data_IF_647835378161
#
_entry.id   IF_647835378161
#
_cell.length_a   1.000
_cell.length_b   1.000
_cell.length_c   1.000
_cell.angle_alpha   90.00
_cell.angle_beta   90.00
_cell.angle_gamma   90.00
#
_symmetry.space_group_name_H-M   'P 1'
#
loop_
_entity.id
_entity.type
_entity.pdbx_description
1 polymer ?
#
# COMPACT_ATOMS: atom_id res chain seq x y z
N UNK A 1 14.19 -4.14 -8.07
CA UNK A 1 14.78 -3.05 -8.04
C UNK A 1 16.15 -2.70 -8.04
N UNK A 2 16.84 -3.20 -6.79
CA UNK A 2 18.15 -3.02 -6.46
C UNK A 2 19.01 -4.49 -7.45
N UNK A 3 18.31 -5.02 -7.60
CA UNK A 3 18.98 -6.59 -8.55
C UNK A 3 19.10 -6.08 -9.66
N UNK A 4 17.73 -5.70 -10.50
CA UNK A 4 17.51 -5.20 -12.03
C UNK A 4 18.56 -4.15 -12.39
N UNK A 5 19.09 -2.78 -11.45
CA UNK A 5 19.62 -1.91 -11.86
C UNK A 5 20.42 -2.10 -12.82
N UNK A 6 21.65 -2.70 -12.90
CA UNK A 6 22.66 -2.91 -13.56
C UNK A 6 21.91 -3.87 -14.90
N UNK A 7 21.36 -4.30 -14.83
CA UNK A 7 20.71 -5.50 -15.55
C UNK A 7 19.78 -4.96 -16.70
N UNK A 8 19.41 -3.57 -16.89
CA UNK A 8 17.88 -3.00 -17.31
C UNK A 8 17.91 -3.21 -19.00
N UNK A 9 18.99 -3.81 -19.44
CA UNK A 9 19.38 -4.10 -21.05
C UNK A 9 19.09 -5.49 -21.56
N UNK A 10 18.87 -5.94 -20.77
CA UNK A 10 18.59 -7.81 -20.86
C UNK A 10 16.67 -8.03 -20.28
N UNK A 11 16.17 -8.68 -21.16
CA UNK A 11 14.48 -9.05 -20.92
C UNK A 11 15.08 -10.17 -20.16
N UNK A 12 14.38 -10.45 -18.77
CA UNK A 12 14.22 -11.51 -18.02
C UNK A 12 13.24 -11.46 -17.01
N UNK A 13 13.39 -12.78 -16.88
CA UNK A 13 12.06 -13.40 -16.02
C UNK A 13 12.82 -13.79 -14.39
N UNK A 14 12.55 -13.30 -13.64
CA UNK A 14 13.50 -13.64 -12.09
C UNK A 14 11.77 -13.90 -10.91
N UNK A 15 12.62 -14.72 -10.26
CA UNK A 15 11.54 -15.58 -9.00
C UNK A 15 12.10 -14.61 -8.21
N UNK A 16 11.69 -13.55 -7.39
CA UNK A 16 12.14 -13.00 -5.47
C UNK A 16 11.64 -13.89 -4.64
N UNK A 17 12.30 -14.45 -3.74
CA UNK A 17 11.92 -15.53 -2.80
C UNK A 17 12.35 -14.76 -1.35
N UNK A 18 11.63 -13.83 -1.06
CA UNK A 18 11.65 -13.52 0.21
C UNK A 18 11.12 -14.02 1.69
N UNK A 19 11.93 -14.98 2.57
CA UNK A 19 11.89 -15.22 3.45
C UNK A 19 12.17 -14.39 4.80
N UNK A 20 11.86 -13.45 5.14
CA UNK A 20 12.07 -12.51 6.36
C UNK A 20 11.70 -12.99 7.44
N UNK A 21 11.37 -12.17 8.85
CA UNK A 21 11.25 -12.30 10.33
C UNK A 21 9.95 -13.36 10.73
N UNK A 22 9.09 -12.63 10.03
CA UNK A 22 7.34 -12.72 10.36
C UNK A 22 6.49 -13.08 9.19
N UNK A 23 6.95 -12.91 8.08
CA UNK A 23 6.52 -13.35 6.61
C UNK A 23 7.53 -13.96 5.31
N UNK A 24 6.21 -14.53 4.88
CA UNK A 24 7.11 -15.18 3.35
C UNK A 24 6.44 -14.72 2.80
N UNK A 25 7.23 -13.79 1.09
CA UNK A 25 6.55 -13.31 0.37
C UNK A 25 7.18 -14.15 -1.19
N UNK A 26 6.99 -14.18 -2.05
CA UNK A 26 7.04 -14.73 -3.53
C UNK A 26 6.50 -13.62 -4.72
N UNK A 27 7.43 -13.19 -5.33
CA UNK A 27 7.02 -12.41 -6.37
C UNK A 27 7.78 -13.10 -7.65
N UNK A 28 6.92 -12.61 -8.56
CA UNK A 28 7.26 -13.43 -10.25
C UNK A 28 7.27 -12.03 -10.95
N UNK A 29 8.67 -11.65 -11.72
CA UNK A 29 8.60 -10.26 -12.10
C UNK A 29 9.56 -10.52 -13.51
N UNK A 30 9.15 -9.76 -14.61
CA UNK A 30 9.46 -9.56 -15.71
C UNK A 30 10.13 -7.77 -15.73
N UNK A 31 11.34 -8.18 -16.08
CA UNK A 31 12.36 -6.69 -16.88
C UNK A 31 13.07 -6.73 -17.92
N UNK A 32 12.47 -5.57 -18.62
CA UNK A 32 13.48 -5.25 -19.64
C UNK A 32 13.49 -3.17 -20.28
N UNK A 33 14.25 -3.01 -20.90
CA UNK A 33 14.05 -2.05 -21.84
C UNK A 33 14.04 -0.61 -20.43
N UNK A 34 14.14 -0.73 -19.43
CA UNK A 34 13.99 -0.20 -17.82
C UNK A 34 13.00 -0.19 -17.52
N UNK A 35 11.73 -0.98 -17.80
CA UNK A 35 10.56 -1.75 -17.39
C UNK A 35 10.61 -2.99 -16.29
N UNK A 36 10.30 -2.75 -14.99
CA UNK A 36 10.11 -3.52 -14.09
C UNK A 36 8.68 -4.21 -13.85
N UNK A 37 8.29 -5.35 -14.33
CA UNK A 37 7.00 -5.61 -14.23
C UNK A 37 6.67 -6.39 -12.97
N UNK A 38 6.09 -6.69 -12.18
CA UNK A 38 5.76 -7.85 -11.50
C UNK A 38 4.50 -8.61 -12.23
N UNK A 39 4.17 -9.61 -12.11
CA UNK A 39 3.59 -10.89 -13.03
C UNK A 39 2.71 -11.30 -12.14
N UNK A 40 3.09 -11.59 -10.59
CA UNK A 40 2.21 -12.07 -9.87
C UNK A 40 3.02 -11.95 -8.82
N UNK A 41 1.99 -12.22 -7.72
CA UNK A 41 2.80 -12.33 -6.26
C UNK A 41 1.99 -13.19 -5.03
N UNK A 42 2.34 -13.81 -4.19
CA UNK A 42 1.79 -14.61 -3.44
C UNK A 42 2.87 -14.74 -2.10
N UNK A 43 2.22 -15.39 -1.23
CA UNK A 43 2.69 -15.30 0.40
C UNK A 43 1.96 -16.04 1.53
N UNK A 44 2.89 -16.13 2.70
CA UNK A 44 2.14 -16.29 3.76
C UNK A 44 2.51 -15.04 4.61
N UNK A 45 1.86 -14.86 5.17
CA UNK A 45 1.81 -13.32 6.01
C UNK A 45 1.95 -13.90 7.59
N UNK A 46 2.05 -15.61 7.93
CA UNK A 46 2.18 -16.22 9.37
C UNK A 46 3.69 -17.41 9.07
N UNK A 47 4.38 -16.84 8.28
CA UNK A 47 5.85 -17.91 7.67
C UNK A 47 6.78 -16.58 7.90
N UNK A 48 7.60 -17.18 8.69
CA UNK A 48 8.64 -16.11 8.91
C UNK A 48 9.73 -16.75 9.91
N UNK A 49 10.62 -16.43 9.96
CA UNK A 49 12.11 -16.37 11.31
C UNK A 49 11.76 -16.67 12.42
N UNK A 50 10.78 -16.28 13.06
CA UNK A 50 10.30 -16.54 14.36
C UNK A 50 9.17 -17.51 14.42
N UNK A 51 8.52 -18.49 13.48
CA UNK A 51 8.20 -19.88 13.47
C UNK A 51 9.43 -20.24 13.69
N UNK A 52 10.34 -20.92 13.13
CA UNK A 52 11.76 -21.41 12.78
C UNK A 52 12.31 -21.29 14.10
N UNK A 53 12.10 -19.94 14.71
CA UNK A 53 12.96 -19.82 15.86
C UNK A 53 11.71 -21.02 17.57
N UNK A 54 10.40 -20.40 16.98
CA UNK A 54 9.46 -21.23 17.95
C UNK A 54 9.87 -22.89 18.04
N UNK A 55 10.13 -23.56 16.38
CA UNK A 55 9.82 -24.56 16.78
C UNK A 55 11.82 -25.16 17.77
N UNK A 56 12.71 -24.69 17.39
CA UNK A 56 13.90 -24.55 18.19
C UNK A 56 13.21 -23.99 20.16
N UNK A 57 12.57 -23.57 20.63
CA UNK A 57 12.00 -22.84 21.76
C UNK A 57 11.29 -24.04 21.93
N UNK A 58 10.39 -24.70 21.21
CA UNK A 58 9.73 -26.09 21.91
C UNK A 58 10.29 -27.20 22.17
N UNK A 59 10.89 -27.51 21.13
CA UNK A 59 12.56 -28.59 20.91
C UNK A 59 12.76 -28.36 23.20
N UNK A 60 13.75 -27.15 22.90
CA UNK A 60 14.37 -26.26 24.44
C UNK A 60 13.70 -26.71 25.42
N UNK A 61 12.28 -26.74 25.41
CA UNK A 61 11.41 -26.45 26.62
C UNK A 61 10.62 -28.10 26.72
N UNK A 62 10.75 -28.82 25.72
CA UNK A 62 10.43 -30.48 25.62
C UNK A 62 11.93 -31.05 26.32
N UNK A 63 13.28 -30.89 25.86
CA UNK A 63 13.97 -31.44 26.31
C UNK A 63 14.76 -31.13 27.84
N UNK A 64 14.12 -29.80 28.24
CA UNK A 64 14.33 -29.19 29.85
C UNK A 64 13.51 -30.30 30.52
N UNK A 65 12.25 -30.42 29.82
CA UNK A 65 11.04 -30.62 30.77
C UNK A 65 11.45 -32.30 31.42
N UNK A 66 11.97 -33.13 30.07
CA UNK A 66 12.59 -34.56 29.94
C UNK A 66 13.64 -34.75 30.94
N UNK A 67 14.45 -33.76 31.01
CA UNK A 67 15.86 -33.85 31.70
C UNK A 67 15.50 -33.38 33.81
N UNK A 68 14.47 -32.18 34.08
CA UNK A 68 14.41 -31.44 34.56
C UNK A 68 12.92 -31.97 35.59
N UNK A 69 11.90 -32.42 34.66
CA UNK A 69 10.57 -32.50 35.02
C UNK A 69 9.91 -30.98 35.31
N UNK A 70 10.75 -29.92 35.17
CA UNK A 70 9.85 -28.59 35.15
C UNK A 70 9.62 -28.00 33.86
N UNK A 71 8.37 -26.92 33.22
CA UNK A 71 8.29 -26.56 32.26
C UNK A 71 8.76 -24.95 32.25
N UNK A 72 9.86 -24.53 31.35
CA UNK A 72 10.35 -23.43 31.50
C UNK A 72 9.12 -22.14 30.44
N UNK A 73 7.96 -22.68 29.89
CA UNK A 73 6.59 -21.71 29.54
C UNK A 73 5.99 -20.58 30.66
N UNK A 74 6.70 -21.80 31.82
CA UNK A 74 6.10 -20.75 33.18
C UNK A 74 6.84 -19.60 33.77
N UNK A 75 7.68 -19.34 33.37
CA UNK A 75 9.01 -18.34 33.65
C UNK A 75 9.11 -17.27 32.34
N UNK A 76 8.87 -16.17 32.54
CA UNK A 76 8.75 -14.96 31.21
C UNK A 76 10.25 -14.97 30.88
N UNK A 77 11.13 -15.17 31.88
CA UNK A 77 12.52 -14.70 31.76
C UNK A 77 13.39 -15.48 31.04
N UNK A 78 13.15 -17.01 31.73
CA UNK A 78 13.49 -18.00 30.69
C UNK A 78 13.40 -18.03 29.53
N UNK A 79 12.02 -17.58 28.87
CA UNK A 79 11.19 -17.41 27.81
C UNK A 79 12.26 -16.78 26.76
N UNK A 80 12.05 -15.16 27.41
CA UNK A 80 13.08 -14.46 26.61
C UNK A 80 14.31 -14.72 26.39
N UNK A 81 15.04 -15.68 27.48
CA UNK A 81 16.46 -16.33 27.52
C UNK A 81 16.61 -17.54 25.87
N UNK A 82 15.57 -18.49 25.86
CA UNK A 82 15.29 -18.98 24.86
C UNK A 82 14.79 -18.09 23.57
N UNK A 83 14.03 -17.49 23.64
CA UNK A 83 14.13 -16.66 22.22
C UNK A 83 15.32 -16.08 21.81
N UNK A 84 16.28 -15.40 21.97
CA UNK A 84 17.35 -15.40 21.76
C UNK A 84 18.41 -16.24 21.48
N UNK A 85 18.36 -17.17 22.45
CA UNK A 85 19.56 -18.39 22.05
C UNK A 85 18.91 -19.42 20.86
N UNK A 86 17.49 -19.70 20.75
CA UNK A 86 17.23 -19.95 19.81
C UNK A 86 17.01 -18.76 18.43
N UNK A 87 17.13 -17.73 18.47
CA UNK A 87 17.42 -17.13 16.91
C UNK A 87 18.94 -17.31 16.98
N UNK A 88 19.93 -17.28 17.90
CA UNK A 88 21.15 -17.09 17.86
C UNK A 88 21.36 -18.79 16.98
N UNK A 89 20.96 -19.17 17.72
CA UNK A 89 21.21 -21.06 17.04
C UNK A 89 20.71 -21.36 16.15
N UNK A 90 19.49 -20.79 15.05
CA UNK A 90 19.09 -20.63 13.99
C UNK A 90 20.11 -20.11 12.60
N UNK A 91 20.48 -18.82 13.33
CA UNK A 91 21.33 -17.78 12.81
C UNK A 91 23.16 -18.83 12.22
N UNK A 92 23.40 -19.45 13.66
CA UNK A 92 24.77 -19.94 13.92
C UNK A 92 24.80 -21.36 12.45
N UNK A 93 23.66 -21.87 12.85
CA UNK A 93 23.22 -23.34 11.99
C UNK A 93 23.29 -23.01 10.44
N UNK A 94 23.15 -21.89 9.97
CA UNK A 94 23.13 -21.56 8.56
C UNK A 94 24.41 -21.43 8.09
N UNK A 95 25.73 -21.32 9.00
CA UNK A 95 26.84 -21.68 8.50
C UNK A 95 27.62 -22.80 9.33
N UNK A 96 26.90 -23.15 10.59
CA UNK A 96 27.59 -24.05 11.38
C UNK A 96 26.90 -25.57 11.07
N UNK A 97 27.44 -26.80 11.03
CA UNK A 97 26.48 -28.42 11.18
C UNK A 97 25.85 -28.68 12.69
N UNK A 98 26.77 -27.39 14.02
CA UNK A 98 26.19 -27.76 14.99
C UNK A 98 26.35 -26.65 15.98
N UNK A 99 25.80 -26.50 16.88
CA UNK A 99 25.99 -25.38 17.73
C UNK A 99 25.37 -25.70 18.84
N UNK A 100 26.34 -25.39 19.92
CA UNK A 100 25.86 -25.24 21.45
C UNK A 100 25.18 -23.92 21.74
N UNK A 101 23.81 -24.60 22.39
CA UNK A 101 22.92 -23.78 23.49
C UNK A 101 23.08 -23.80 24.81
N UNK A 102 23.78 -22.84 25.03
CA UNK A 102 24.00 -22.54 26.75
C UNK A 102 23.68 -21.72 27.65
N UNK A 103 22.57 -21.92 28.15
CA UNK A 103 21.68 -21.18 29.44
C UNK A 103 22.02 -21.40 30.62
N UNK A 104 22.95 -20.76 31.30
CA UNK A 104 23.31 -21.28 32.68
C UNK A 104 21.98 -20.76 33.32
N UNK A 105 21.92 -20.88 34.77
CA UNK A 105 20.88 -20.41 35.82
C UNK A 105 19.78 -20.23 35.01
N UNK A 106 18.62 -21.10 33.90
CA UNK A 106 17.77 -20.63 33.29
C UNK A 106 16.96 -20.49 34.22
N UNK A 107 16.50 -21.52 35.02
CA UNK A 107 15.47 -21.40 35.84
C UNK A 107 15.42 -22.03 37.64
N UNK A 108 15.17 -21.93 39.10
CA UNK A 108 15.08 -23.16 39.84
C UNK A 108 13.78 -23.68 39.72
N UNK A 109 14.48 -25.09 39.90
CA UNK A 109 13.85 -26.71 40.41
C UNK A 109 13.75 -27.00 41.52
N UNK A 110 12.55 -27.24 42.24
CA UNK A 110 12.51 -27.29 43.61
C UNK A 110 13.72 -26.30 44.53
N UNK A 111 13.70 -25.43 44.02
CA UNK A 111 15.15 -24.04 44.76
C UNK A 111 16.27 -24.28 44.60
N UNK A 112 16.61 -24.98 43.73
CA UNK A 112 17.88 -25.58 43.15
C UNK A 112 18.23 -25.20 41.47
N UNK A 113 18.71 -23.97 41.39
CA UNK A 113 19.46 -23.31 39.87
C UNK A 113 19.48 -24.40 39.28
N UNK A 114 18.99 -24.44 38.14
CA UNK A 114 19.26 -25.84 37.01
C UNK A 114 19.67 -24.93 35.66
N UNK A 115 20.38 -25.48 34.86
CA UNK A 115 21.21 -25.12 33.87
C UNK A 115 20.73 -25.69 32.36
N UNK A 116 20.65 -25.45 31.40
CA UNK A 116 20.07 -25.75 29.80
C UNK A 116 21.16 -25.85 29.53
N UNK A 117 21.92 -26.95 28.81
CA UNK A 117 22.93 -27.39 27.88
C UNK A 117 22.49 -27.93 26.83
N UNK A 118 22.71 -27.83 25.52
CA UNK A 118 22.30 -29.03 24.74
C UNK A 118 22.53 -28.13 23.55
N UNK A 119 23.03 -29.67 22.76
CA UNK A 119 23.64 -29.00 21.38
C UNK A 119 22.92 -29.48 20.03
N UNK A 120 22.19 -28.42 19.47
CA UNK A 120 21.82 -28.69 18.21
C UNK A 120 22.24 -28.81 16.69
N UNK A 121 21.97 -29.98 16.08
CA UNK A 121 22.77 -30.04 14.65
C UNK A 121 21.23 -29.51 13.99
N UNK A 122 22.36 -29.05 12.69
CA UNK A 122 21.57 -28.56 11.29
C UNK A 122 20.79 -29.67 11.08
N UNK A 123 21.22 -30.73 10.78
CA UNK A 123 20.05 -31.79 10.77
C UNK A 123 18.85 -31.77 11.04
N UNK A 124 19.08 -32.21 13.16
CA UNK A 124 17.95 -31.67 14.02
C UNK A 124 16.85 -30.70 13.91
N UNK A 125 17.66 -29.59 13.70
CA UNK A 125 17.17 -28.08 13.24
C UNK A 125 16.35 -28.14 11.88
N UNK A 126 16.54 -28.62 10.97
CA UNK A 126 15.85 -28.78 9.72
C UNK A 126 14.84 -30.21 9.73
N UNK A 127 15.13 -30.98 10.60
CA UNK A 127 13.56 -31.96 10.67
C UNK A 127 13.01 -31.31 11.79
N UNK A 128 13.20 -30.44 12.47
CA UNK A 128 12.34 -29.59 13.66
C UNK A 128 10.87 -28.49 12.34
N UNK A 129 12.25 -28.36 11.41
CA UNK A 129 11.61 -27.44 10.63
C UNK A 129 10.53 -27.44 9.01
N UNK A 130 10.91 -28.88 9.25
CA UNK A 130 10.41 -29.33 7.65
C UNK A 130 9.34 -28.59 7.58
N UNK A 131 8.47 -28.69 8.25
CA UNK A 131 6.84 -28.34 7.96
C UNK A 131 6.93 -27.22 7.50
N UNK A 132 7.79 -25.94 8.39
CA UNK A 132 7.67 -24.63 7.71
C UNK A 132 8.59 -24.79 6.59
N UNK A 133 9.47 -25.22 6.10
CA UNK A 133 10.30 -25.54 4.68
C UNK A 133 8.84 -25.70 3.72
N UNK A 134 8.43 -26.78 4.13
CA UNK A 134 7.45 -27.03 2.94
C UNK A 134 6.36 -26.06 2.28
N UNK A 135 5.77 -25.42 3.70
CA UNK A 135 4.99 -24.27 3.74
C UNK A 135 5.41 -23.09 2.10
N UNK A 136 6.66 -23.23 2.32
CA UNK A 136 6.84 -22.02 1.32
C UNK A 136 6.56 -22.60 0.10
N UNK A 137 6.46 -23.89 -0.32
CA UNK A 137 5.62 -24.13 -1.94
C UNK A 137 4.32 -24.13 -2.71
N UNK A 138 3.79 -23.84 -1.55
CA UNK A 138 2.08 -23.71 -2.15
C UNK A 138 2.15 -22.08 -2.39
N UNK A 139 2.23 -21.00 -1.50
CA UNK A 139 2.62 -19.78 -2.32
C UNK A 139 3.73 -20.06 -3.95
N UNK A 140 4.69 -20.54 -3.88
CA UNK A 140 5.26 -20.57 -5.39
C UNK A 140 4.94 -21.06 -6.16
N UNK A 141 4.06 -22.50 -6.23
CA UNK A 141 2.91 -22.84 -6.93
C UNK A 141 2.26 -21.99 -7.64
N UNK A 142 1.48 -21.46 -7.00
CA UNK A 142 0.61 -20.40 -7.12
C UNK A 142 0.98 -19.01 -7.58
N UNK A 143 2.01 -18.27 -7.41
CA UNK A 143 2.49 -16.96 -7.88
C UNK A 143 3.02 -17.88 -9.56
N UNK A 144 3.57 -18.89 -9.71
CA UNK A 144 4.19 -19.53 -11.37
C UNK A 144 2.92 -19.60 -11.81
N UNK A 145 1.50 -19.90 -11.04
CA UNK A 145 0.74 -20.56 -12.28
C UNK A 145 -0.30 -19.41 -12.78
N UNK A 146 -0.41 -18.03 -11.52
CA UNK A 146 -0.66 -16.77 -11.66
C UNK A 146 -0.49 -15.59 -12.71
N UNK A 147 1.34 -16.15 -12.82
CA UNK A 147 1.95 -15.32 -14.36
C UNK A 147 1.80 -16.03 -15.13
N UNK A 148 1.21 -17.34 -15.52
CA UNK A 148 1.29 -18.56 -16.18
C UNK A 148 2.37 -18.75 -16.69
N UNK A 149 3.44 -19.25 -15.97
CA UNK A 149 4.80 -19.26 -16.35
C UNK A 149 5.55 -20.53 -15.86
N UNK A 150 6.18 -21.26 -16.67
CA UNK A 150 7.16 -22.32 -16.02
C UNK A 150 8.29 -22.09 -15.64
N UNK A 151 8.80 -23.35 -14.63
CA UNK A 151 9.98 -23.10 -13.57
C UNK A 151 11.33 -22.50 -14.81
N UNK A 152 10.61 -23.16 -16.18
CA UNK A 152 12.18 -22.85 -17.03
C UNK A 152 11.69 -22.08 -17.41
N UNK A 153 10.65 -21.00 -17.66
CA UNK A 153 11.18 -19.65 -17.95
C UNK A 153 11.48 -18.45 -16.86
N UNK A 154 11.69 -18.83 -15.96
CA UNK A 154 12.52 -18.34 -14.78
C UNK A 154 14.18 -18.10 -15.17
N UNK A 155 14.62 -17.05 -15.73
CA UNK A 155 16.17 -16.58 -15.84
C UNK A 155 17.06 -17.30 -14.41
N UNK A 156 16.36 -16.15 -13.15
CA UNK A 156 17.19 -16.36 -12.20
C UNK A 156 16.33 -16.16 -10.91
N UNK A 157 16.66 -17.01 -9.92
CA UNK A 157 16.02 -16.38 -8.67
C UNK A 157 17.03 -15.79 -7.64
N UNK A 158 16.27 -14.93 -7.07
CA UNK A 158 17.16 -14.21 -6.13
C UNK A 158 16.32 -14.52 -4.68
N UNK A 159 17.27 -14.50 -3.79
CA UNK A 159 16.95 -15.01 -2.58
C UNK A 159 16.97 -13.66 -1.25
N UNK A 160 16.09 -12.86 -0.88
CA UNK A 160 15.84 -12.08 0.09
C UNK A 160 15.25 -12.08 1.62
N UNK A 161 15.51 -11.25 2.86
CA UNK A 161 15.22 -12.16 3.89
C UNK A 161 16.23 -12.74 4.13
N UNK A 162 16.30 -12.97 6.13
CA UNK A 162 17.58 -13.21 6.97
C UNK A 162 17.54 -15.06 7.12
N UNK A 163 16.02 -15.29 7.11
CA UNK A 163 15.59 -16.39 6.75
C UNK A 163 15.95 -17.60 5.57
N UNK A 164 15.91 -16.89 4.76
CA UNK A 164 16.31 -17.74 3.26
C UNK A 164 17.85 -17.67 3.24
N UNK A 165 18.66 -17.44 4.30
CA UNK A 165 20.00 -18.38 4.43
C UNK A 165 20.36 -19.91 4.92
N UNK A 166 18.71 -20.19 5.40
CA UNK A 166 18.78 -21.78 5.70
C UNK A 166 19.14 -22.63 4.90
N UNK A 167 19.96 -23.84 4.75
CA UNK A 167 20.11 -24.23 4.01
C UNK A 167 19.32 -25.27 3.29
N UNK A 168 18.06 -25.63 4.16
CA UNK A 168 17.47 -26.37 3.58
C UNK A 168 16.15 -25.42 3.09
N UNK A 169 16.27 -24.45 3.08
CA UNK A 169 15.51 -23.29 2.77
C UNK A 169 15.81 -22.77 1.03
N UNK A 170 17.20 -22.70 1.04
CA UNK A 170 17.76 -22.59 -0.48
C UNK A 170 18.28 -23.84 -1.44
N UNK A 171 17.95 -25.32 -0.44
CA UNK A 171 17.75 -26.20 -1.67
C UNK A 171 16.97 -26.87 -2.09
N UNK A 172 15.33 -26.08 -1.16
CA UNK A 172 13.85 -26.11 -1.77
C UNK A 172 13.65 -25.34 -2.56
N UNK A 173 14.46 -24.20 -3.11
CA UNK A 173 14.45 -23.26 -3.93
C UNK A 173 14.68 -23.77 -5.09
N UNK A 174 15.99 -24.37 -5.07
CA UNK A 174 17.21 -24.77 -6.25
C UNK A 174 16.26 -25.85 -6.82
N UNK A 175 15.83 -27.16 -5.58
CA UNK A 175 15.48 -28.59 -6.51
C UNK A 175 13.81 -28.00 -7.49
N UNK A 176 12.60 -26.43 -6.38
CA UNK A 176 11.89 -25.99 -7.09
C UNK A 176 12.05 -25.46 -8.38
N UNK A 177 12.65 -24.21 -8.86
CA UNK A 177 13.13 -23.56 -9.81
C UNK A 177 14.39 -24.70 -10.91
N UNK A 178 14.37 -25.48 -10.61
CA UNK A 178 16.01 -26.08 -11.15
C UNK A 178 17.15 -25.31 -11.57
N UNK A 179 17.22 -24.66 -10.27
CA UNK A 179 18.14 -23.15 -10.68
C UNK A 179 18.74 -22.75 -9.35
N UNK A 180 20.19 -22.72 -9.42
CA UNK A 180 20.86 -22.30 -8.26
C UNK A 180 20.69 -20.76 -7.86
N UNK A 181 19.98 -20.32 -6.62
CA UNK A 181 20.08 -19.07 -6.73
C UNK A 181 20.81 -17.86 -6.30
N UNK A 182 20.36 -16.63 -6.90
CA UNK A 182 21.67 -16.28 -7.43
C UNK A 182 22.29 -15.45 -5.97
N UNK A 183 23.57 -14.98 -5.85
CA UNK A 183 24.15 -14.10 -4.82
C UNK A 183 24.09 -12.95 -5.35
N UNK A 184 24.23 -12.18 -6.15
CA UNK A 184 23.90 -10.97 -6.63
C UNK A 184 23.71 -9.84 -5.53
N UNK A 185 23.13 -9.80 -4.85
CA UNK A 185 22.29 -9.03 -3.37
C UNK A 185 22.62 -9.89 -1.60
N UNK A 186 22.77 -9.11 -1.16
CA UNK A 186 22.38 -9.40 0.32
C UNK A 186 21.15 -9.69 0.66
N UNK A 187 20.89 -10.63 1.06
CA UNK A 187 19.87 -10.45 1.14
C UNK A 187 18.75 -10.10 2.53
N UNK A 188 19.78 -9.79 3.76
CA UNK A 188 19.80 -8.92 4.55
C UNK A 188 19.19 -6.93 4.02
N UNK A 189 20.19 -6.70 3.33
CA UNK A 189 19.89 -5.09 2.76
C UNK A 189 19.49 -4.76 1.41
N UNK A 190 19.05 -6.19 0.72
CA UNK A 190 18.55 -5.42 -0.52
C UNK A 190 17.23 -4.68 -0.88
N UNK A 191 16.19 -5.27 0.57
CA UNK A 191 15.08 -4.26 0.51
C UNK A 191 15.64 -3.15 0.45
N UNK A 192 15.99 -2.22 1.84
CA UNK A 192 16.54 -1.09 2.27
C UNK A 192 17.27 -0.03 0.78
N UNK A 193 17.97 -0.87 -0.23
CA UNK A 193 18.43 -0.54 -1.23
C UNK A 193 17.46 -0.59 -2.31
N UNK A 194 16.77 -1.58 -2.02
CA UNK A 194 15.41 -1.08 -3.39
C UNK A 194 14.66 -0.32 -3.11
N UNK A 195 14.04 0.41 -1.98
CA UNK A 195 13.29 1.47 -1.21
C UNK A 195 14.19 2.63 -1.80
N UNK A 196 15.59 2.87 -1.43
CA UNK A 196 16.13 4.23 -2.01
C UNK A 196 16.07 3.97 -3.54
N UNK A 197 16.18 2.89 -4.48
CA UNK A 197 16.47 3.50 -5.39
C UNK A 197 14.91 3.90 -5.91
N UNK A 198 13.96 3.12 -5.42
CA UNK A 198 12.40 3.60 -5.74
C UNK A 198 12.22 5.47 -5.32
N UNK A 199 12.84 5.97 -4.01
CA UNK A 199 12.53 7.02 -3.76
C UNK A 199 13.65 7.54 -4.74
N UNK A 200 14.70 7.28 -5.21
CA UNK A 200 15.26 8.30 -6.35
C UNK A 200 14.80 7.87 -7.68
N UNK A 201 13.86 7.61 -8.10
CA UNK A 201 13.09 7.44 -9.36
C UNK A 201 11.69 8.34 -8.88
N UNK A 202 11.16 8.51 -7.67
CA UNK A 202 9.81 9.22 -7.41
C UNK A 202 10.66 10.71 -7.32
N UNK A 203 11.96 10.87 -6.95
CA UNK A 203 12.55 12.64 -6.89
C UNK A 203 13.17 12.82 -8.49
N UNK A 204 12.91 12.10 -9.37
CA UNK A 204 13.48 12.64 -10.70
C UNK A 204 15.15 12.15 -10.69
N UNK A 205 15.93 11.52 -9.91
CA UNK A 205 17.05 11.76 -9.74
C UNK A 205 18.04 10.51 -10.55
N UNK A 206 17.13 9.58 -10.43
CA UNK A 206 16.84 8.00 -11.34
C UNK A 206 16.13 8.20 -12.24
N UNK A 207 16.12 8.11 -13.84
CA UNK A 207 15.46 8.18 -14.63
C UNK A 207 15.61 6.61 -15.65
N UNK A 208 14.31 6.73 -16.70
CA UNK A 208 14.67 5.34 -17.55
C UNK A 208 13.85 4.23 -16.69
N UNK A 209 13.59 4.11 -15.31
CA UNK A 209 13.12 3.04 -14.21
C UNK A 209 11.54 3.21 -14.06
N UNK A 210 10.79 2.48 -14.72
CA UNK A 210 9.80 1.97 -14.31
C UNK A 210 9.37 1.15 -13.71
N UNK A 211 8.76 1.20 -12.66
CA UNK A 211 8.10 -0.41 -11.51
C UNK A 211 6.81 -0.45 -11.99
N UNK A 212 6.05 -1.73 -12.20
CA UNK A 212 4.73 -1.54 -12.62
C UNK A 212 4.29 -2.64 -11.48
N UNK A 213 3.47 -2.53 -10.46
CA UNK A 213 3.63 -3.06 -9.56
C UNK A 213 1.77 -3.87 -9.56
N UNK A 214 1.27 -4.93 -8.75
CA UNK A 214 -0.05 -5.40 -8.87
C UNK A 214 -0.30 -5.73 -7.57
N UNK A 215 -1.94 -5.90 -7.60
CA UNK A 215 -2.33 -5.91 -5.88
C UNK A 215 -2.28 -6.95 -5.65
N UNK A 216 -2.08 -7.13 -4.05
CA UNK A 216 -1.61 -8.93 -3.96
C UNK A 216 -2.84 -9.48 -3.86
N UNK A 217 -3.85 -9.26 -3.08
CA UNK A 217 -5.09 -9.88 -3.07
C UNK A 217 -6.63 -9.16 -4.04
N UNK A 218 -7.09 -9.62 -4.70
CA UNK A 218 -8.53 -9.43 -5.27
C UNK A 218 -9.25 -8.33 -4.07
N UNK A 219 -10.07 -7.14 -4.55
CA UNK A 219 -10.94 -5.85 -4.10
C UNK A 219 -11.90 -5.96 -4.35
N UNK A 220 -12.99 -5.89 -3.61
CA UNK A 220 -14.45 -5.89 -4.22
C UNK A 220 -15.21 -5.41 -3.23
N UNK A 221 -16.76 -5.64 -3.39
CA UNK A 221 -17.48 -5.34 -2.44
C UNK A 221 -18.78 -6.17 -2.10
N UNK A 222 -19.25 -6.23 -0.61
CA UNK A 222 -20.46 -6.97 -0.26
C UNK A 222 -21.68 -6.18 -0.84
N UNK A 223 -21.97 -8.01 -1.59
CA UNK A 223 -23.43 -7.95 -2.64
C UNK A 223 -24.77 -8.44 -1.77
N UNK A 224 -25.55 -8.71 -2.08
CA UNK A 224 -26.66 -9.47 -1.43
C UNK A 224 -26.41 -10.82 -0.99
N UNK A 225 -26.69 -10.91 0.45
CA UNK A 225 -26.30 -12.44 0.53
C UNK A 225 -25.45 -12.48 1.68
N UNK A 226 -24.57 -11.18 1.67
CA UNK A 226 -22.96 -11.20 2.46
C UNK A 226 -21.81 -11.57 1.32
N UNK A 227 -22.58 -12.10 0.24
CA UNK A 227 -21.14 -12.63 -0.76
C UNK A 227 -20.02 -11.07 -0.94
N UNK A 228 -19.11 -11.56 -1.28
CA UNK A 228 -18.12 -10.81 -1.87
C UNK A 228 -17.76 -10.93 -3.36
N UNK A 229 -18.47 -9.67 -4.19
CA UNK A 229 -18.04 -9.36 -5.62
C UNK A 229 -16.94 -9.14 -6.17
N UNK A 230 -16.30 -9.58 -6.64
CA UNK A 230 -14.73 -9.30 -7.10
C UNK A 230 -14.69 -8.00 -7.94
N UNK A 231 -14.27 -7.03 -7.73
CA UNK A 231 -14.10 -5.93 -9.19
C UNK A 231 -13.08 -5.76 -9.76
N UNK A 232 -11.77 -6.04 -8.71
CA UNK A 232 -10.12 -6.03 -8.94
C UNK A 232 -9.63 -7.37 -8.28
N UNK A 233 -9.38 -8.40 -9.21
CA UNK A 233 -8.54 -9.18 -9.37
C UNK A 233 -7.45 -9.13 -8.99
N UNK A 234 -6.73 -10.25 -8.02
CA UNK A 234 -5.58 -10.60 -7.34
C UNK A 234 -4.61 -10.44 -8.70
N UNK A 235 -3.57 -10.21 -8.57
CA UNK A 235 -2.17 -9.61 -9.62
C UNK A 235 -2.61 -8.61 -10.35
N UNK A 236 -3.96 -8.17 -10.47
CA UNK A 236 -4.07 -6.82 -11.37
C UNK A 236 -2.75 -5.40 -11.20
N UNK A 237 -2.24 -5.08 -12.22
CA UNK A 237 -0.90 -4.21 -12.42
C UNK A 237 -1.82 -2.93 -12.31
N UNK A 238 -1.12 -2.20 -11.22
CA UNK A 238 -1.47 -1.15 -10.57
C UNK A 238 -0.59 0.46 -11.36
N UNK A 239 -1.25 1.03 -11.17
CA UNK A 239 -2.85 1.70 -10.87
C UNK A 239 -3.59 0.75 -11.79
N UNK A 240 -4.94 0.37 -11.33
CA UNK A 240 -6.04 -0.21 -11.71
C UNK A 240 -7.13 0.67 -11.52
N UNK A 241 -7.93 1.06 -12.36
CA UNK A 241 -9.69 1.61 -12.45
C UNK A 241 -10.63 0.65 -13.12
N UNK A 242 -11.68 0.16 -12.18
CA UNK A 242 -12.71 -0.66 -12.35
C UNK A 242 -13.91 -0.21 -12.09
N UNK A 243 -15.54 0.53 -12.92
CA UNK A 243 -16.29 0.71 -12.04
C UNK A 243 -17.84 -0.55 -13.43
N UNK A 244 -18.43 -0.82 -12.07
CA UNK A 244 -20.03 -1.67 -12.12
C UNK A 244 -20.55 -1.46 -12.00
N UNK A 245 -21.95 -1.38 -12.57
CA UNK A 245 -23.48 -0.56 -12.04
C UNK A 245 -24.01 -1.90 -11.49
N UNK A 246 -24.19 -1.54 -10.05
CA UNK A 246 -25.31 -2.60 -9.28
C UNK A 246 -26.55 -1.82 -9.25
N UNK A 247 -27.80 -2.57 -8.94
CA UNK A 247 -29.17 -2.34 -9.11
C UNK A 247 -29.43 -2.46 -7.09
N UNK A 248 -30.23 -1.55 -6.33
CA UNK A 248 -30.84 -1.87 -5.44
C UNK A 248 -31.24 -2.78 -5.03
N UNK A 249 -31.44 -3.45 -3.70
CA UNK A 249 -31.91 -4.85 -3.28
C UNK A 249 -33.50 -4.80 -3.14
N UNK A 250 -34.31 -3.43 -3.24
CA UNK A 250 -35.42 -3.41 -2.69
C UNK A 250 -36.11 -2.29 -3.57
N UNK A 251 -37.29 -2.33 -3.86
CA UNK A 251 -37.65 -0.85 -4.46
C UNK A 251 -38.09 0.34 -3.60
N UNK A 252 -37.72 1.21 -4.04
CA UNK A 252 -37.73 2.68 -3.37
C UNK A 252 -36.79 2.86 -2.24
N UNK A 253 -35.90 1.92 -2.12
CA UNK A 253 -34.61 2.12 -1.92
C UNK A 253 -33.83 3.35 -1.40
N UNK A 254 -33.96 4.43 -0.60
CA UNK A 254 -32.90 5.35 -0.88
C UNK A 254 -31.58 5.71 -0.19
N UNK A 255 -30.82 4.99 0.02
CA UNK A 255 -29.81 4.48 0.71
C UNK A 255 -29.21 3.32 0.17
N UNK A 256 -27.91 3.56 0.03
CA UNK A 256 -26.95 2.17 -0.49
C UNK A 256 -25.51 2.53 0.53
N UNK A 257 -25.50 1.42 1.43
CA UNK A 257 -23.87 0.94 2.18
C UNK A 257 -23.24 0.51 0.86
N UNK A 258 -21.84 0.71 0.70
CA UNK A 258 -20.75 0.47 0.43
C UNK A 258 -19.99 -0.07 0.83
N UNK A 259 -19.74 -1.60 1.21
CA UNK A 259 -18.78 -2.10 1.99
C UNK A 259 -17.58 -2.47 1.02
N UNK A 260 -16.50 -2.24 1.13
CA UNK A 260 -15.01 -2.41 0.07
C UNK A 260 -14.69 -3.17 1.35
N UNK A 261 -14.32 -4.48 0.36
CA UNK A 261 -13.70 -5.65 0.85
C UNK A 261 -12.08 -6.10 0.06
N UNK A 262 -11.00 -6.35 0.56
CA UNK A 262 -9.88 -7.20 0.12
C UNK A 262 -9.77 -8.67 0.51
N UNK A 263 -10.06 -9.33 -0.48
CA UNK A 263 -9.44 -11.02 0.51
C UNK A 263 -10.03 -12.04 -1.35
N UNK A 264 -9.78 -13.33 -0.92
CA UNK A 264 -10.30 -14.37 -1.61
C UNK A 264 -11.19 -14.79 -1.41
N UNK A 265 -11.73 -14.68 -0.35
CA UNK A 265 -13.27 -15.20 0.31
C UNK A 265 -14.65 -15.35 -0.08
N UNK A 266 -15.08 -15.95 -0.62
CA UNK A 266 -16.99 -16.04 -0.75
C UNK A 266 -17.28 -15.32 -0.41
N UNK A 267 -17.78 -15.29 1.23
CA UNK A 267 -18.33 -14.02 2.07
C UNK A 267 -17.63 -13.23 2.30
N UNK A 268 -18.00 -12.35 2.45
CA UNK A 268 -17.75 -11.02 2.89
C UNK A 268 -16.92 -10.33 4.17
N UNK A 269 -17.82 -11.46 5.01
CA UNK A 269 -17.08 -11.86 6.38
C UNK A 269 -15.83 -12.60 6.95
N UNK A 270 -15.34 -12.89 5.59
CA UNK A 270 -13.90 -14.07 5.76
C UNK A 270 -13.27 -12.86 5.00
N UNK A 271 -13.11 -11.88 4.39
CA UNK A 271 -12.06 -11.22 4.02
C UNK A 271 -11.84 -9.59 4.63
N UNK A 272 -10.94 -9.01 4.46
CA UNK A 272 -10.58 -7.80 5.25
C UNK A 272 -11.57 -7.10 4.63
N UNK A 273 -12.31 -5.81 5.91
CA UNK A 273 -12.80 -4.92 5.80
C UNK A 273 -11.88 -3.99 5.05
N UNK A 274 -12.37 -2.73 4.16
CA UNK A 274 -11.30 -1.87 3.58
C UNK A 274 -11.90 -0.63 4.51
N UNK A 275 -13.38 -0.51 3.96
CA UNK A 275 -14.17 0.80 4.49
C UNK A 275 -15.80 0.37 3.93
N UNK A 276 -16.53 1.08 4.71
CA UNK A 276 -17.82 1.48 4.52
C UNK A 276 -17.93 3.13 3.95
N UNK A 277 -18.66 3.08 3.05
CA UNK A 277 -19.33 4.08 2.31
C UNK A 277 -20.74 4.33 1.97
N UNK A 278 -21.42 5.27 2.86
CA UNK A 278 -22.76 5.29 2.62
C UNK A 278 -23.07 6.39 1.18
N UNK A 279 -23.60 6.13 0.22
CA UNK A 279 -23.39 6.61 -1.04
C UNK A 279 -24.33 8.03 -0.71
N UNK A 280 -25.51 7.74 0.10
CA UNK A 280 -26.38 9.50 -0.04
C UNK A 280 -25.49 10.19 0.94
N UNK A 281 -24.96 9.74 1.67
CA UNK A 281 -24.58 10.56 3.18
C UNK A 281 -23.54 11.34 2.13
N UNK A 282 -22.39 10.54 1.21
CA UNK A 282 -21.16 11.02 0.69
C UNK A 282 -21.37 12.11 -0.26
N UNK A 283 -22.71 11.48 -1.35
CA UNK A 283 -23.18 12.72 -2.26
C UNK A 283 -23.86 13.70 -1.20
N UNK A 284 -24.14 14.06 -0.39
CA UNK A 284 -24.27 15.40 0.32
C UNK A 284 -23.36 16.42 0.63
N UNK A 285 -22.32 15.40 1.28
CA UNK A 285 -21.25 15.98 2.10
C UNK A 285 -20.19 16.01 0.80
N UNK A 286 -20.17 15.49 -0.84
CA UNK A 286 -19.39 16.23 -1.51
C UNK A 286 -20.29 17.43 -2.38
N UNK A 287 -21.57 17.68 -2.32
CA UNK A 287 -22.36 18.73 -2.71
C UNK A 287 -21.83 20.10 -1.62
N UNK A 288 -21.61 19.35 -0.79
CA UNK A 288 -21.65 20.48 -0.10
C UNK A 288 -20.07 21.18 0.19
N UNK A 289 -19.22 20.59 0.00
CA UNK A 289 -17.54 20.70 -0.41
C UNK A 289 -17.19 21.28 -1.92
N UNK A 290 -18.41 20.59 -2.80
CA UNK A 290 -18.32 21.68 -4.12
C UNK A 290 -18.73 22.88 -4.13
N UNK A 291 -19.63 23.30 -3.41
CA UNK A 291 -20.43 24.71 -3.14
C UNK A 291 -19.34 25.68 -2.59
N UNK A 292 -18.22 25.05 -1.34
CA UNK A 292 -17.95 25.85 -0.75
C UNK A 292 -16.48 25.89 -1.66
N UNK A 293 -15.80 25.18 -2.34
CA UNK A 293 -14.98 25.42 -3.26
C UNK A 293 -15.23 26.57 -4.00
N UNK A 294 -16.64 26.41 -4.99
CA UNK A 294 -17.21 27.31 -5.79
C UNK A 294 -17.45 28.63 -5.18
N UNK A 295 -17.71 29.08 -3.33
CA UNK A 295 -17.88 30.28 -2.80
C UNK A 295 -16.14 30.64 -2.95
N UNK A 296 -15.08 29.79 -2.25
CA UNK A 296 -14.25 30.31 -2.09
C UNK A 296 -13.18 31.00 -3.71
N UNK A 297 -13.64 30.00 -4.62
CA UNK A 297 -12.81 30.93 -5.80
C UNK A 297 -13.65 31.91 -6.08
N UNK A 298 -15.28 32.07 -6.28
CA UNK A 298 -15.64 33.02 -6.13
C UNK A 298 -15.22 34.53 -5.56
N UNK A 299 -14.98 34.52 -4.28
CA UNK A 299 -14.31 35.13 -3.19
C UNK A 299 -13.05 35.70 -3.55
N UNK A 300 -12.08 34.70 -4.20
CA UNK A 300 -11.01 35.18 -4.64
C UNK A 300 -11.15 35.77 -5.54
N UNK A 301 -11.67 35.47 -6.89
CA UNK A 301 -11.67 36.44 -7.98
C UNK A 301 -12.48 37.82 -8.25
N UNK A 302 -13.25 38.04 -7.07
CA UNK A 302 -13.74 39.12 -6.95
C UNK A 302 -13.13 39.76 -6.25
N UNK A 303 -12.38 39.99 -5.01
CA UNK A 303 -11.07 40.32 -4.52
C UNK A 303 -10.11 41.08 -5.62
N UNK A 304 -9.97 39.77 -6.45
CA UNK A 304 -8.88 39.80 -7.48
C UNK A 304 -9.21 41.49 -8.11
N UNK A 305 -10.25 40.98 -8.69
CA UNK A 305 -10.83 42.04 -9.62
C UNK A 305 -11.63 43.76 -8.96
N UNK A 306 -11.83 43.71 -7.85
CA UNK A 306 -12.10 44.77 -6.76
C UNK A 306 -10.43 45.49 -6.47
N UNK A 307 -9.71 44.26 -6.81
CA UNK A 307 -8.07 45.08 -6.47
C UNK A 307 -7.63 46.04 -7.92
N UNK A 308 -7.94 45.34 -8.93
CA UNK A 308 -7.15 45.52 -10.41
C UNK A 308 -8.57 46.99 -10.84
N UNK A 309 -9.49 46.90 -10.99
CA UNK A 309 -10.76 47.50 -10.92
C UNK A 309 -10.42 49.00 -10.26
N UNK A 310 -9.96 49.00 -9.10
CA UNK A 310 -9.47 50.20 -8.06
C UNK A 310 -10.22 51.10 -8.33
N UNK A 311 -9.96 52.49 -8.67
CA UNK A 311 -10.42 53.57 -8.48
C UNK A 311 -11.45 53.56 -9.83
N UNK A 312 -11.49 52.75 -10.95
CA UNK A 312 -11.84 52.46 -12.04
C UNK A 312 -13.57 52.61 -11.99
N UNK A 313 -14.00 52.03 -11.14
CA UNK A 313 -15.51 51.65 -10.57
C UNK A 313 -15.72 52.69 -9.81
N UNK A 314 -16.80 53.42 -10.02
CA UNK A 314 -17.68 54.01 -9.01
C UNK A 314 -17.98 53.89 -7.68
N UNK A 315 -18.09 54.48 -6.71
CA UNK A 315 -18.08 54.22 -5.35
C UNK A 315 -19.87 53.50 -5.10
N UNK A 316 -20.35 54.24 -5.98
CA UNK A 316 -21.94 53.71 -5.74
C UNK A 316 -22.20 52.43 -5.84
N UNK A 317 -21.35 52.02 -7.40
CA UNK A 317 -21.39 50.24 -7.71
C UNK A 317 -20.15 49.65 -6.89
N UNK A 318 -18.98 49.93 -6.34
CA UNK A 318 -18.44 49.54 -5.62
C UNK A 318 -19.06 48.70 -3.83
N UNK A 319 -19.67 49.30 -3.71
CA UNK A 319 -20.48 49.37 -2.60
C UNK A 319 -20.89 48.37 -1.98
N UNK A 320 -22.12 47.86 -2.82
CA UNK A 320 -23.26 46.50 -3.49
C UNK A 320 -21.73 45.29 -3.59
N UNK A 321 -21.14 45.29 -4.47
CA UNK A 321 -20.08 44.17 -4.20
C UNK A 321 -19.37 43.86 -3.05
N UNK A 322 -19.17 44.79 -2.46
CA UNK A 322 -18.42 44.79 -0.89
C UNK A 322 -18.99 44.22 0.03
N UNK A 323 -20.13 45.10 -0.39
CA UNK A 323 -21.24 44.19 1.00
C UNK A 323 -22.00 42.46 0.41
N UNK A 324 -21.73 42.33 -1.04
CA UNK A 324 -22.57 41.12 -1.27
C UNK A 324 -21.62 40.03 -1.00
N UNK A 325 -19.93 40.58 -0.69
CA UNK A 325 -18.79 39.80 -1.31
C UNK A 325 -18.49 39.50 0.36
N UNK A 326 -18.38 39.95 1.40
CA UNK A 326 -18.52 40.17 2.75
C UNK A 326 -19.69 39.29 3.51
N UNK A 327 -21.07 39.32 2.67
CA UNK A 327 -21.98 38.42 3.05
C UNK A 327 -21.62 36.98 2.60
N UNK A 328 -21.15 36.93 1.40
CA UNK A 328 -20.59 35.47 0.96
C UNK A 328 -19.54 35.05 2.06
N UNK A 329 -18.05 35.25 2.60
CA UNK A 329 -17.54 35.37 3.15
C UNK A 329 -17.87 34.97 4.42
N UNK A 330 -19.09 35.28 5.13
CA UNK A 330 -19.52 35.26 6.20
C UNK A 330 -20.10 34.17 6.35
N UNK A 331 -20.96 33.71 5.24
CA UNK A 331 -21.55 32.66 4.88
C UNK A 331 -20.95 31.35 4.77
N UNK A 332 -19.71 31.53 3.57
CA UNK A 332 -18.75 30.39 4.10
C UNK A 332 -18.27 30.12 4.88
N UNK A 333 -17.45 31.12 5.93
CA UNK A 333 -16.70 31.26 7.74
C UNK A 333 -17.68 30.03 8.18
N UNK A 334 -19.27 30.30 8.22
CA UNK A 334 -20.51 29.81 8.73
C UNK A 334 -20.39 28.61 8.23
N UNK A 335 -20.15 27.99 7.05
CA UNK A 335 -20.56 27.07 6.52
C UNK A 335 -22.21 26.68 6.45
N UNK A 336 -22.61 28.18 6.26
CA UNK A 336 -24.11 28.03 5.90
C UNK A 336 -24.65 27.66 4.32
N UNK A 337 -25.03 26.35 3.98
CA UNK A 337 -25.13 26.25 2.57
C UNK A 337 -26.26 27.00 2.16
N UNK A 338 -26.88 27.43 2.43
CA UNK A 338 -28.38 28.23 2.27
C UNK A 338 -28.32 29.50 2.16
N UNK A 339 -27.17 30.25 2.92
CA UNK A 339 -26.82 31.64 2.78
C UNK A 339 -25.66 31.54 1.60
N UNK A 340 -25.00 30.82 1.37
CA UNK A 340 -23.67 31.21 0.61
C UNK A 340 -24.52 30.68 -0.72
N UNK A 341 -25.59 30.05 -1.21
CA UNK A 341 -26.61 30.44 -2.72
C UNK A 341 -27.00 31.66 -2.64
N UNK A 342 -27.43 32.19 -1.77
CA UNK A 342 -28.11 33.66 -2.29
C UNK A 342 -27.24 34.26 -2.07
N UNK A 343 -25.84 34.13 -1.12
CA UNK A 343 -24.68 35.35 -1.41
C UNK A 343 -23.92 35.58 -2.87
N UNK A 344 -24.03 34.09 -3.50
CA UNK A 344 -23.62 34.08 -4.02
C UNK A 344 -24.34 34.62 -5.49
N UNK A 345 -25.58 34.35 -5.70
CA UNK A 345 -26.29 35.29 -6.75
C UNK A 345 -26.10 36.69 -6.94
N UNK A 346 -26.37 37.45 -5.10
CA UNK A 346 -26.09 38.44 -4.87
C UNK A 346 -24.87 38.86 -5.62
N UNK A 347 -24.23 38.34 -5.09
CA UNK A 347 -22.34 38.80 -5.42
C UNK A 347 -22.56 38.86 -7.50
N UNK A 348 -22.88 37.60 -7.58
CA UNK A 348 -23.30 38.05 -9.11
C UNK A 348 -24.15 38.42 -9.95
N UNK A 349 -25.04 39.24 -9.12
CA UNK A 349 -26.19 39.87 -9.56
C UNK A 349 -25.63 41.15 -9.81
N UNK A 350 -24.47 41.83 -8.57
CA UNK A 350 -24.25 43.22 -8.44
C UNK A 350 -23.14 42.91 -8.91
N UNK A 351 -22.14 42.31 -9.39
CA UNK A 351 -21.20 42.72 -10.71
C UNK A 351 -21.85 42.97 -11.99
N UNK A 352 -22.75 41.72 -11.96
CA UNK A 352 -23.51 42.01 -14.14
C UNK A 352 -23.69 43.34 -13.57
N UNK A 353 -24.21 44.18 -12.81
CA UNK A 353 -25.24 45.30 -12.20
C UNK A 353 -23.60 46.97 -13.11
N UNK A 354 -22.59 46.30 -11.98
CA UNK A 354 -21.76 46.86 -12.42
C UNK A 354 -20.79 47.05 -13.50
N UNK A 355 -20.89 45.86 -14.16
CA UNK A 355 -19.87 45.42 -15.21
C UNK A 355 -21.33 46.21 -17.05
N UNK A 356 -22.33 46.10 -16.84
CA UNK A 356 -23.49 46.15 -17.84
C UNK A 356 -23.27 48.32 -18.05
N UNK A 357 -23.05 48.65 -17.08
CA UNK A 357 -22.92 50.29 -16.83
C UNK A 357 -21.39 50.85 -17.49
N UNK A 358 -20.27 49.98 -16.49
CA UNK A 358 -18.96 50.13 -17.47
C UNK A 358 -19.15 49.89 -19.27
N UNK A 359 -19.64 49.23 -19.28
CA UNK A 359 -19.73 48.63 -21.13
C UNK A 359 -20.26 49.93 -21.70
N UNK A 360 -21.69 50.78 -21.09
CA UNK A 360 -22.54 51.75 -21.56
C UNK A 360 -21.31 52.44 -21.56
N UNK A 361 -21.02 53.09 -20.73
CA UNK A 361 -19.81 54.14 -20.68
C UNK A 361 -19.32 54.48 -21.69
N UNK A 362 -18.18 53.23 -21.78
CA UNK A 362 -17.42 52.78 -22.43
C UNK A 362 -17.58 52.78 -24.21
N UNK A 363 -18.69 52.34 -24.49
CA UNK A 363 -19.12 52.84 -25.86
C UNK A 363 -19.98 54.47 -26.45
N UNK A 364 -20.06 55.15 -25.24
CA UNK A 364 -20.55 56.31 -25.36
C UNK A 364 -18.84 57.03 -25.37
N UNK A 365 -18.06 56.86 -25.37
CA UNK A 365 -16.93 57.71 -25.67
C UNK A 365 -16.09 57.31 -26.79
N UNK A 366 -16.59 55.90 -27.64
CA UNK A 366 -15.88 55.39 -29.16
C UNK A 366 -17.19 56.00 -30.21
N UNK A 367 -17.93 57.09 -29.95
CA UNK A 367 -18.33 57.53 -31.19
C UNK A 367 -18.22 59.08 -31.97
N UNK A 368 -17.02 58.84 -32.42
CA UNK A 368 -16.97 59.91 -33.47
C UNK A 368 -15.19 59.50 -34.26
N UNK A 369 -15.81 58.61 -35.11
CA UNK A 369 -14.32 58.92 -36.17
C UNK A 369 -15.00 58.22 -37.50
N UNK A 370 -15.45 58.98 -38.64
CA UNK A 370 -15.85 58.86 -40.03
C UNK A 370 -14.48 58.09 -40.41
N UNK A 371 -15.08 57.37 -41.51
CA UNK A 371 -14.26 56.23 -42.15
C UNK A 371 -13.91 57.34 -43.41
N UNK A 372 -12.90 56.87 -43.84
CA UNK A 372 -12.62 57.75 -45.00
C UNK A 372 -13.34 57.13 -46.52
N UNK A 373 -13.77 57.33 -47.33
CA UNK A 373 -14.25 57.00 -48.64
C UNK A 373 -12.93 56.13 -48.98
N UNK A 374 -13.72 55.04 -50.09
CA UNK A 374 -12.77 54.31 -50.83
C UNK A 374 -13.54 54.15 -51.99
N UNK A 375 -13.92 55.10 -52.71
CA UNK A 375 -14.20 55.05 -54.24
C UNK A 375 -13.16 55.65 -55.15
N UNK A 376 -12.70 54.76 -55.47
CA UNK A 376 -11.34 54.84 -57.21
C UNK A 376 -10.68 53.21 -57.16
#
# INVERSE_FOLDING_TARGET
LAYGLDKAHKDMKIAVFDLGGGTFDISILEFGGGVFEVLSTNGDTHLGGDDFDQVIINWLVQEFKNDEGADLTQDPMALQRLKEAAEKAKIELSSSTSTEINLPYIMPVNGVPKHLVKTLTRAKFESLAHGLIQACLEPCKKAMSDAGLSNSDIDEVILVGGSSRIPAVQKLVEDFFGKTPSKGVNPDEVVAVGAAVQGAVLTDEIKGVVLLDVTPLSMGIETLGGVMTKLIDANTTIPARKSETFSTAADNQTEVTIHVLQGERPMAAQNKSIGQFNAEADKKEREKIDKLNQADSLIFQTETQLKELGDKLPADKKAPIEAALQKLKDAHKAQDMTTIDSAMAELNTAFQAASAEMYAQSGAQGGAQAGPDMNA
#
